data_IF_097012082936
#
_entry.id   IF_097012082936
#
_cell.length_a   1.000
_cell.length_b   1.000
_cell.length_c   1.000
_cell.angle_alpha   90.00
_cell.angle_beta   90.00
_cell.angle_gamma   90.00
#
_symmetry.space_group_name_H-M   'P 1'
#
loop_
_entity.id
_entity.type
_entity.pdbx_description
1 polymer ?
#
# COMPACT_ATOMS: atom_id res chain seq x y z
N UNK A 1 13.90 15.88 -30.15
CA UNK A 1 15.32 15.35 -30.57
C UNK A 1 15.14 14.36 -31.49
N UNK A 2 14.68 13.53 -31.29
CA UNK A 2 14.26 11.99 -32.43
C UNK A 2 13.30 13.08 -33.56
N UNK A 3 12.51 13.78 -33.06
CA UNK A 3 11.40 14.01 -34.52
C UNK A 3 12.12 15.37 -34.77
N UNK A 4 13.02 15.97 -34.71
CA UNK A 4 13.51 17.17 -35.60
C UNK A 4 14.03 16.33 -36.66
N UNK A 5 15.04 15.39 -36.01
CA UNK A 5 16.53 14.27 -36.92
C UNK A 5 15.30 13.88 -38.16
N UNK A 6 14.53 13.41 -37.74
CA UNK A 6 13.18 12.25 -38.60
C UNK A 6 12.30 13.00 -39.74
N UNK A 7 11.83 13.79 -38.58
CA UNK A 7 11.17 14.83 -39.37
C UNK A 7 11.17 15.87 -40.37
N UNK A 8 12.28 16.95 -40.00
CA UNK A 8 13.18 17.74 -40.34
C UNK A 8 14.34 17.88 -40.96
N UNK A 9 15.03 16.36 -40.82
CA UNK A 9 16.22 16.40 -41.80
C UNK A 9 17.70 17.07 -40.88
N UNK A 10 17.29 17.91 -39.65
CA UNK A 10 18.30 18.61 -38.78
C UNK A 10 19.14 18.06 -38.12
N UNK A 11 20.21 17.85 -38.01
CA UNK A 11 21.32 17.74 -36.65
C UNK A 11 21.35 18.52 -35.40
N UNK A 12 20.24 18.43 -34.53
CA UNK A 12 20.32 18.97 -33.08
C UNK A 12 21.49 18.34 -32.69
N UNK A 13 22.22 19.73 -32.10
CA UNK A 13 23.09 19.73 -30.65
C UNK A 13 21.96 19.00 -29.54
N UNK A 14 22.90 18.64 -28.57
CA UNK A 14 22.06 18.28 -27.16
C UNK A 14 20.71 18.83 -26.73
N UNK A 15 21.14 20.36 -26.52
CA UNK A 15 19.93 21.31 -25.53
C UNK A 15 19.89 22.72 -26.49
N UNK A 16 20.31 22.46 -28.08
CA UNK A 16 19.94 23.81 -29.07
C UNK A 16 19.42 23.22 -30.74
N UNK A 17 18.77 23.56 -31.50
CA UNK A 17 18.16 23.62 -32.39
C UNK A 17 18.62 25.20 -33.22
N UNK A 18 19.25 24.23 -34.35
CA UNK A 18 19.24 25.47 -35.64
C UNK A 18 18.50 25.68 -36.52
N UNK A 19 17.86 26.50 -37.01
CA UNK A 19 17.04 26.34 -38.13
C UNK A 19 17.28 27.64 -38.62
N UNK A 20 17.13 27.61 -39.76
CA UNK A 20 16.94 29.18 -40.35
C UNK A 20 17.83 30.36 -39.77
N UNK A 21 19.29 30.35 -39.73
CA UNK A 21 20.04 31.03 -38.52
C UNK A 21 19.14 31.24 -37.70
N UNK A 22 18.63 30.74 -37.24
CA UNK A 22 17.88 31.11 -35.44
C UNK A 22 17.91 29.46 -34.58
N UNK A 23 18.71 29.70 -33.75
CA UNK A 23 19.31 29.13 -32.51
C UNK A 23 18.46 28.88 -31.40
N UNK A 24 17.60 27.67 -31.22
CA UNK A 24 16.33 27.55 -30.50
C UNK A 24 17.16 26.39 -29.15
N UNK A 25 17.23 27.12 -27.99
CA UNK A 25 17.53 26.31 -26.79
C UNK A 25 16.30 25.14 -26.46
N UNK A 26 17.01 24.25 -26.38
CA UNK A 26 15.82 23.32 -25.61
C UNK A 26 15.82 22.94 -23.95
N UNK A 27 15.13 23.10 -23.00
CA UNK A 27 15.42 23.20 -21.94
C UNK A 27 14.12 22.06 -21.31
N UNK A 28 14.40 21.27 -20.08
CA UNK A 28 13.61 20.47 -19.58
C UNK A 28 12.99 21.49 -18.06
N UNK A 29 11.56 21.84 -17.78
CA UNK A 29 11.54 22.68 -16.51
C UNK A 29 10.14 21.44 -15.90
N UNK A 30 10.15 21.16 -15.09
CA UNK A 30 9.20 20.21 -14.72
C UNK A 30 8.26 21.41 -13.79
N UNK A 31 7.22 20.84 -14.48
CA UNK A 31 5.78 22.10 -13.53
C UNK A 31 5.68 21.60 -11.89
N UNK A 32 5.56 22.54 -11.04
CA UNK A 32 5.75 22.37 -9.56
C UNK A 32 3.97 22.09 -9.12
N UNK A 33 3.96 21.80 -7.60
CA UNK A 33 2.29 22.40 -7.64
C UNK A 33 2.28 23.45 -6.89
N UNK A 34 1.20 24.27 -6.57
CA UNK A 34 1.33 25.46 -6.05
C UNK A 34 0.74 25.04 -4.07
N UNK A 35 1.92 25.21 -3.63
CA UNK A 35 1.99 25.15 -2.42
C UNK A 35 1.17 25.58 -1.26
N UNK A 36 1.01 27.43 -1.86
CA UNK A 36 0.57 28.32 -1.48
C UNK A 36 -0.75 28.11 -1.34
N UNK A 37 -1.21 27.53 -2.83
CA UNK A 37 -2.77 27.68 -3.18
C UNK A 37 -3.22 26.48 -1.68
N UNK A 38 -2.60 24.92 -1.66
CA UNK A 38 -3.30 24.25 -1.57
C UNK A 38 -3.06 24.43 0.36
N UNK A 39 -2.38 25.74 0.84
CA UNK A 39 -1.99 25.69 2.16
C UNK A 39 -2.63 27.00 2.46
N UNK A 40 -3.14 27.51 1.45
CA UNK A 40 -4.46 28.77 1.68
C UNK A 40 -6.00 27.93 2.11
N UNK A 41 -6.42 26.93 1.19
CA UNK A 41 -7.07 26.15 1.86
C UNK A 41 -7.25 25.65 2.75
N UNK A 42 -6.11 24.94 3.26
CA UNK A 42 -6.46 23.91 4.79
C UNK A 42 -6.23 24.84 5.78
N UNK A 43 -6.28 26.68 5.63
CA UNK A 43 -6.34 27.32 6.47
C UNK A 43 -8.08 27.88 6.57
N UNK A 44 -8.71 27.62 6.12
CA UNK A 44 -10.27 28.08 6.01
C UNK A 44 -10.92 27.28 6.73
N UNK A 45 -12.14 27.52 6.93
CA UNK A 45 -12.91 26.58 8.14
C UNK A 45 -13.89 25.92 7.43
N UNK A 46 -13.82 25.97 6.31
CA UNK A 46 -14.44 24.70 5.39
C UNK A 46 -13.69 23.66 5.09
N UNK A 47 -12.18 23.90 5.04
CA UNK A 47 -11.35 23.00 5.07
C UNK A 47 -11.56 21.93 6.25
N UNK A 48 -11.65 22.90 7.62
CA UNK A 48 -11.60 21.92 9.05
C UNK A 48 -12.91 21.13 8.90
N UNK A 49 -14.09 21.91 8.38
CA UNK A 49 -15.25 21.00 8.52
C UNK A 49 -15.37 19.78 7.59
N UNK A 50 -14.90 19.84 6.73
CA UNK A 50 -14.72 18.80 5.57
C UNK A 50 -13.63 17.60 6.07
N UNK A 51 -12.50 18.12 6.92
CA UNK A 51 -11.36 17.16 7.40
C UNK A 51 -12.45 16.32 8.18
N UNK A 52 -12.99 16.89 9.28
CA UNK A 52 -13.76 16.33 10.79
C UNK A 52 -14.71 15.50 9.77
N UNK A 53 -15.28 15.99 9.09
CA UNK A 53 -16.86 14.61 8.39
C UNK A 53 -16.02 13.29 7.87
N UNK A 54 -15.04 14.17 6.70
CA UNK A 54 -14.18 13.11 6.06
C UNK A 54 -13.24 11.20 7.29
N UNK A 55 -13.14 12.44 8.80
CA UNK A 55 -12.43 11.82 9.58
C UNK A 55 -13.71 10.90 10.43
N UNK A 56 -14.61 11.01 10.38
CA UNK A 56 -15.85 10.45 11.20
C UNK A 56 -16.23 8.72 9.82
N UNK A 57 -16.83 10.00 8.98
CA UNK A 57 -16.93 9.06 7.91
C UNK A 57 -16.30 7.78 7.58
N UNK A 58 -14.77 7.86 7.63
CA UNK A 58 -13.73 6.46 7.28
C UNK A 58 -13.01 6.31 8.37
N UNK A 59 -14.00 6.66 9.72
CA UNK A 59 -13.40 6.29 10.98
C UNK A 59 -13.54 4.53 11.05
N UNK A 60 -11.96 4.04 10.82
CA UNK A 60 -11.71 2.29 11.04
C UNK A 60 -11.41 1.79 9.50
N UNK A 61 -11.26 2.95 8.41
CA UNK A 61 -11.89 2.49 7.42
C UNK A 61 -10.06 3.42 6.12
N UNK A 62 -9.19 2.62 5.79
CA UNK A 62 -8.24 2.94 5.18
C UNK A 62 -8.86 3.48 3.49
N UNK A 63 -8.28 4.50 3.57
CA UNK A 63 -9.23 5.58 2.72
C UNK A 63 -7.86 5.50 1.35
N UNK A 64 -7.75 5.17 0.48
CA UNK A 64 -7.81 4.89 -1.23
C UNK A 64 -8.27 6.15 -2.07
N UNK A 65 -7.13 7.25 -2.26
CA UNK A 65 -8.10 8.33 -3.09
C UNK A 65 -7.44 8.14 -4.17
N UNK A 66 -7.82 8.56 -5.12
CA UNK A 66 -7.21 8.85 -6.77
C UNK A 66 -8.25 10.10 -7.21
N UNK A 67 -7.35 11.21 -7.77
CA UNK A 67 -8.41 12.52 -8.15
C UNK A 67 -7.27 12.39 -9.68
N UNK A 68 -8.01 12.54 -11.16
CA UNK A 68 -7.77 12.86 -12.28
C UNK A 68 -8.80 13.20 -12.93
N UNK A 69 -8.86 13.72 -14.27
CA UNK A 69 -9.84 13.87 -15.28
C UNK A 69 -9.80 12.31 -16.20
N UNK A 70 -11.21 12.23 -16.32
CA UNK A 70 -11.40 10.81 -16.82
C UNK A 70 -10.95 10.73 -18.52
N UNK A 71 -10.31 10.20 -19.01
CA UNK A 71 -9.61 9.96 -20.01
C UNK A 71 -8.37 8.99 -20.08
N UNK A 72 -8.55 8.28 -21.40
CA UNK A 72 -7.36 6.98 -21.48
C UNK A 72 -6.38 7.29 -21.44
N UNK A 73 -5.79 8.65 -20.84
CA UNK A 73 -3.89 8.07 -20.36
C UNK A 73 -4.31 7.99 -19.39
N UNK A 74 -4.86 7.95 -18.33
CA UNK A 74 -4.95 8.06 -17.16
C UNK A 74 -4.66 6.42 -16.81
N UNK A 75 -5.07 5.67 -16.82
CA UNK A 75 -5.59 3.99 -17.07
C UNK A 75 -5.98 3.85 -16.32
N UNK A 76 -7.26 4.25 -15.98
CA UNK A 76 -8.45 3.88 -14.67
C UNK A 76 -9.24 2.75 -15.17
N UNK A 77 -9.13 1.68 -16.54
CA UNK A 77 -9.27 0.26 -16.60
C UNK A 77 -8.01 -0.46 -16.28
N UNK A 78 -7.16 -0.18 -16.40
CA UNK A 78 -6.21 -1.07 -15.08
C UNK A 78 -6.14 -1.03 -13.79
N UNK A 79 -6.05 0.94 -13.43
CA UNK A 79 -6.50 0.97 -12.18
C UNK A 79 -7.28 -0.01 -11.55
N UNK A 80 -8.53 -0.19 -12.02
CA UNK A 80 -9.80 -0.54 -11.23
C UNK A 80 -9.72 -2.65 -11.84
N UNK A 81 -9.08 -3.11 -12.73
CA UNK A 81 -8.39 -4.58 -12.84
C UNK A 81 -7.62 -4.25 -11.36
N UNK A 82 -6.37 -3.41 -10.80
CA UNK A 82 -6.20 -3.79 -9.89
C UNK A 82 -6.26 -3.87 -8.46
N UNK A 83 -7.53 -3.00 -8.49
CA UNK A 83 -8.54 -2.90 -7.43
C UNK A 83 -9.45 -4.04 -7.26
N UNK A 84 -9.90 -5.13 -8.21
CA UNK A 84 -10.57 -5.88 -8.10
C UNK A 84 -9.81 -7.37 -7.98
N UNK A 85 -8.64 -7.09 -8.50
CA UNK A 85 -7.94 -8.35 -8.24
C UNK A 85 -7.42 -8.03 -6.09
N UNK A 86 -7.01 -6.90 -5.88
CA UNK A 86 -6.70 -6.70 -4.69
C UNK A 86 -8.07 -7.31 -3.48
N UNK A 87 -9.05 -6.91 -4.54
CA UNK A 87 -10.31 -7.01 -3.62
C UNK A 87 -10.37 -8.85 -3.35
N UNK A 88 -10.35 -9.41 -4.53
CA UNK A 88 -10.15 -11.03 -4.33
C UNK A 88 -9.30 -11.18 -3.61
N UNK A 89 -7.76 -10.95 -3.51
CA UNK A 89 -6.86 -11.82 -2.47
C UNK A 89 -7.45 -11.20 -0.98
N UNK A 90 -8.04 -10.24 -0.86
CA UNK A 90 -8.58 -9.88 0.51
C UNK A 90 -9.68 -10.78 0.48
N UNK A 91 -10.77 -10.99 -0.12
CA UNK A 91 -11.72 -11.54 0.41
C UNK A 91 -11.09 -13.42 0.33
N UNK A 92 -10.48 -13.68 -0.41
CA UNK A 92 -9.77 -15.33 -0.17
C UNK A 92 -9.19 -15.24 0.99
N UNK A 93 -8.29 -14.06 1.82
CA UNK A 93 -7.40 -14.56 2.93
C UNK A 93 -8.31 -14.26 4.15
N UNK A 94 -9.09 -13.60 4.10
CA UNK A 94 -10.60 -13.45 4.71
C UNK A 94 -11.73 -14.77 4.98
N UNK A 95 -11.95 -15.65 4.13
CA UNK A 95 -12.44 -16.99 4.07
C UNK A 95 -11.32 -18.20 4.56
N UNK A 96 -9.95 -18.02 4.27
CA UNK A 96 -8.83 -18.72 4.63
C UNK A 96 -8.60 -18.66 6.34
N UNK A 97 -8.58 -17.09 6.94
CA UNK A 97 -8.97 -16.75 8.44
C UNK A 97 -9.96 -17.41 8.92
N UNK A 98 -10.95 -17.29 8.61
CA UNK A 98 -12.13 -17.73 9.23
C UNK A 98 -12.47 -19.45 9.08
N UNK A 99 -11.70 -19.99 7.80
CA UNK A 99 -11.44 -21.53 8.20
C UNK A 99 -10.63 -21.74 9.10
N UNK A 100 -10.10 -20.99 9.39
CA UNK A 100 -8.69 -21.68 10.46
C UNK A 100 -9.54 -21.39 11.93
N UNK A 101 -10.07 -20.27 12.00
CA UNK A 101 -10.57 -19.89 13.14
C UNK A 101 -11.67 -21.04 13.67
N UNK A 102 -12.21 -21.61 12.86
CA UNK A 102 -13.11 -22.46 13.16
C UNK A 102 -12.68 -24.08 13.38
N UNK A 103 -11.65 -24.59 12.70
CA UNK A 103 -10.63 -25.64 12.96
C UNK A 103 -9.65 -25.38 14.09
N UNK A 104 -9.74 -24.17 14.52
CA UNK A 104 -9.35 -24.02 16.00
C UNK A 104 -10.22 -24.61 17.24
N UNK A 105 -11.10 -23.89 16.62
CA UNK A 105 -12.61 -24.40 17.58
C UNK A 105 -12.98 -25.47 17.81
N UNK A 106 -12.90 -26.25 16.74
CA UNK A 106 -13.08 -27.64 16.13
C UNK A 106 -11.98 -28.62 17.42
N UNK A 107 -10.93 -28.19 17.75
CA UNK A 107 -9.81 -29.09 18.04
C UNK A 107 -10.28 -29.53 19.71
N UNK A 108 -10.70 -30.80 19.44
CA UNK A 108 -10.65 -31.02 20.93
C UNK A 108 -10.29 -30.62 22.31
N UNK A 109 -10.74 -30.17 23.12
CA UNK A 109 -10.12 -29.94 24.16
C UNK A 109 -9.13 -30.89 24.48
N UNK A 110 -8.20 -30.94 24.55
CA UNK A 110 -7.49 -31.65 25.34
C UNK A 110 -7.91 -32.31 26.41
N UNK A 111 -9.01 -33.46 27.00
CA UNK A 111 -8.56 -33.56 28.44
C UNK A 111 -7.60 -33.46 29.13
N UNK A 112 -7.58 -32.54 30.18
CA UNK A 112 -6.50 -32.56 31.11
C UNK A 112 -5.79 -33.73 31.47
N UNK A 113 -4.56 -34.13 31.46
CA UNK A 113 -4.44 -35.74 31.85
C UNK A 113 -5.15 -35.73 33.03
N UNK A 114 -6.04 -36.86 33.93
CA UNK A 114 -6.38 -37.39 34.86
C UNK A 114 -5.19 -37.67 35.38
N UNK A 115 -4.97 -36.66 36.49
CA UNK A 115 -4.00 -37.19 37.57
C UNK A 115 -4.17 -38.68 37.87
N UNK A 116 -3.78 -39.69 37.56
CA UNK A 116 -3.69 -40.79 37.41
C UNK A 116 -2.90 -40.17 39.40
N UNK A 117 -3.54 -40.40 40.44
CA UNK A 117 -3.12 -40.94 42.17
C UNK A 117 -2.62 -42.04 41.82
N UNK A 118 -1.01 -41.82 41.70
CA UNK A 118 -0.50 -42.76 41.70
C UNK A 118 -0.30 -43.24 42.97
N UNK A 119 -0.64 -44.69 43.70
CA UNK A 119 -0.76 -44.75 44.44
C UNK A 119 0.41 -45.38 45.48
N UNK A 120 1.19 -44.14 46.23
CA UNK A 120 2.43 -44.84 46.84
C UNK A 120 2.23 -45.78 47.30
N UNK A 121 3.63 -46.72 46.43
CA UNK A 121 3.66 -48.20 47.38
C UNK A 121 4.30 -47.47 48.63
N UNK A 122 3.81 -48.32 49.69
CA UNK A 122 4.48 -47.76 50.97
C UNK A 122 5.55 -48.56 51.30
N UNK A 123 6.95 -48.75 50.87
CA UNK A 123 8.37 -49.15 50.99
C UNK A 123 8.84 -49.01 52.13
N UNK A 124 8.89 -49.55 53.05
CA UNK A 124 9.98 -49.32 54.23
C UNK A 124 11.00 -48.71 54.33
N UNK A 125 11.73 -47.45 55.07
CA UNK A 125 12.54 -47.07 55.46
C UNK A 125 13.47 -47.69 55.54
N UNK A 126 14.60 -48.46 55.05
CA UNK A 126 16.25 -49.11 55.97
C UNK A 126 16.88 -47.66 55.63
N UNK A 127 17.77 -47.59 56.81
CA UNK A 127 18.92 -46.40 56.68
C UNK A 127 20.30 -47.43 56.12
N UNK A 128 21.29 -46.25 55.73
CA UNK A 128 22.63 -46.24 55.30
C UNK A 128 23.21 -46.67 54.24
N UNK A 129 23.87 -46.25 52.81
CA UNK A 129 25.14 -45.83 53.13
C UNK A 129 25.78 -44.57 52.33
N UNK A 130 26.66 -43.65 52.84
CA UNK A 130 27.49 -42.79 52.13
C UNK A 130 28.07 -43.46 51.11
N UNK A 131 27.90 -42.92 50.05
CA UNK A 131 29.23 -42.88 49.21
C UNK A 131 28.92 -42.00 47.75
N UNK A 132 29.42 -41.26 47.70
CA UNK A 132 29.29 -40.14 46.20
C UNK A 132 30.39 -40.77 45.71
N UNK A 133 29.70 -41.20 44.22
CA UNK A 133 30.37 -40.81 42.93
C UNK A 133 30.77 -40.11 42.03
N UNK A 134 32.15 -39.59 41.80
CA UNK A 134 32.42 -38.48 41.49
C UNK A 134 32.35 -38.37 39.98
N UNK A 135 30.98 -36.94 39.22
CA UNK A 135 31.15 -36.90 37.86
C UNK A 135 29.64 -35.77 37.50
N UNK A 136 29.57 -35.76 38.78
CA UNK A 136 28.58 -34.07 38.21
C UNK A 136 29.51 -32.79 37.41
N UNK A 137 28.62 -32.72 35.86
CA UNK A 137 29.37 -31.62 35.28
C UNK A 137 29.20 -31.86 33.35
N UNK A 138 28.00 -31.87 33.47
CA UNK A 138 27.89 -31.52 32.08
C UNK A 138 26.37 -30.14 32.03
N UNK A 139 26.22 -29.71 32.46
CA UNK A 139 25.71 -28.37 32.55
C UNK A 139 26.03 -27.36 30.98
N UNK A 140 24.53 -27.31 30.16
CA UNK A 140 24.05 -26.39 29.21
C UNK A 140 25.14 -25.90 27.97
N UNK A 141 26.52 -26.11 28.30
CA UNK A 141 27.17 -25.50 27.02
C UNK A 141 27.78 -26.74 25.96
N UNK A 142 26.89 -28.29 25.84
CA UNK A 142 26.96 -29.22 24.67
C UNK A 142 25.99 -29.03 23.73
N UNK A 143 24.69 -28.38 24.34
CA UNK A 143 23.70 -28.09 23.28
C UNK A 143 23.24 -27.07 22.20
N UNK A 144 24.77 -26.26 22.27
CA UNK A 144 24.81 -24.92 21.52
C UNK A 144 25.95 -25.02 20.49
N UNK A 145 26.39 -25.78 20.54
CA UNK A 145 27.80 -26.47 18.99
C UNK A 145 26.81 -27.13 17.59
N UNK A 146 25.75 -27.92 18.33
CA UNK A 146 25.14 -28.58 17.59
C UNK A 146 24.11 -28.08 17.03
N UNK A 147 23.75 -26.98 17.32
CA UNK A 147 22.87 -25.90 16.96
C UNK A 147 23.78 -25.32 15.51
N UNK A 148 24.91 -24.51 15.84
CA UNK A 148 25.52 -23.66 14.87
C UNK A 148 26.13 -24.84 13.72
N UNK A 149 26.08 -26.14 13.80
CA UNK A 149 26.76 -26.71 12.18
C UNK A 149 25.63 -26.97 11.69
N UNK A 150 24.05 -27.19 11.94
CA UNK A 150 23.08 -26.94 11.21
C UNK A 150 22.97 -26.34 10.44
N UNK A 151 23.10 -24.78 10.41
CA UNK A 151 22.70 -23.72 9.87
C UNK A 151 24.50 -23.42 8.31
N UNK A 152 25.39 -23.97 8.51
CA UNK A 152 26.46 -23.51 7.79
C UNK A 152 25.88 -24.58 6.42
N UNK A 153 25.57 -25.75 6.61
CA UNK A 153 25.92 -26.24 5.56
C UNK A 153 24.38 -26.24 4.25
N UNK A 154 23.61 -25.05 4.17
CA UNK A 154 22.83 -24.91 2.95
C UNK A 154 23.39 -23.58 2.64
N UNK A 155 24.47 -23.14 2.39
CA UNK A 155 25.43 -21.82 1.52
C UNK A 155 25.49 -22.64 0.08
N UNK A 156 25.57 -23.36 -0.59
CA UNK A 156 26.08 -23.73 -1.65
C UNK A 156 25.17 -24.58 -2.92
N UNK A 157 24.07 -23.67 -3.67
CA UNK A 157 23.39 -23.55 -4.73
C UNK A 157 23.16 -22.15 -5.16
N UNK A 158 23.70 -21.55 -5.80
CA UNK A 158 23.59 -20.37 -6.46
C UNK A 158 23.85 -20.65 -8.11
N UNK A 159 22.75 -20.73 -9.01
CA UNK A 159 22.52 -20.21 -10.36
C UNK A 159 20.73 -20.37 -10.63
N UNK A 160 20.98 -19.13 -11.51
CA UNK A 160 19.66 -18.64 -12.14
C UNK A 160 18.15 -18.38 -11.09
N UNK A 161 18.39 -17.15 -10.81
CA UNK A 161 17.12 -16.78 -10.21
C UNK A 161 17.57 -15.01 -9.95
N UNK A 162 16.80 -14.51 -11.15
CA UNK A 162 17.19 -12.80 -11.36
C UNK A 162 15.81 -12.16 -11.77
N UNK A 163 14.57 -12.72 -11.24
CA UNK A 163 13.43 -12.74 -11.89
C UNK A 163 12.49 -12.65 -10.53
N UNK A 164 12.72 -13.29 -9.69
CA UNK A 164 11.97 -13.53 -8.57
C UNK A 164 12.75 -12.44 -7.46
N UNK A 165 12.93 -11.24 -7.27
CA UNK A 165 13.62 -10.85 -6.13
C UNK A 165 12.76 -9.53 -5.76
N UNK A 166 12.28 -9.16 -6.24
CA UNK A 166 10.80 -8.14 -6.18
C UNK A 166 10.15 -8.18 -5.49
N UNK A 167 9.37 -9.27 -5.51
CA UNK A 167 8.08 -9.92 -4.70
C UNK A 167 8.85 -10.41 -3.27
N UNK A 168 9.79 -11.08 -3.32
CA UNK A 168 9.79 -11.52 -1.97
C UNK A 168 10.67 -10.33 -0.56
N UNK A 169 11.43 -9.28 -1.77
CA UNK A 169 11.58 -8.51 -0.44
C UNK A 169 10.46 -7.22 -0.28
N UNK A 170 9.70 -7.06 -1.15
CA UNK A 170 8.20 -6.17 -0.73
C UNK A 170 7.65 -7.29 0.53
N UNK A 171 7.75 -8.93 0.63
CA UNK A 171 7.20 -9.84 1.15
C UNK A 171 7.71 -9.88 2.54
N UNK A 172 9.13 -9.39 2.59
CA UNK A 172 9.94 -9.89 3.81
C UNK A 172 10.34 -8.40 4.64
N UNK A 173 10.26 -7.49 3.52
CA UNK A 173 9.66 -5.93 4.62
C UNK A 173 8.05 -5.80 5.52
N UNK A 174 7.04 -6.40 4.62
CA UNK A 174 6.09 -6.77 5.39
C UNK A 174 5.81 -8.15 6.18
N UNK A 175 6.82 -8.92 6.48
CA UNK A 175 6.41 -10.24 7.05
C UNK A 175 7.56 -10.88 7.90
N UNK A 176 8.43 -9.93 8.56
CA UNK A 176 9.94 -10.30 9.11
C UNK A 176 10.58 -9.46 9.83
N UNK A 177 9.98 -9.63 11.18
CA UNK A 177 10.83 -9.48 12.69
C UNK A 177 10.85 -7.86 12.97
N UNK A 178 9.92 -7.14 13.30
CA UNK A 178 10.16 -6.10 14.84
C UNK A 178 10.38 -5.25 14.69
N UNK A 179 9.70 -3.74 14.58
CA UNK A 179 10.40 -2.70 15.09
C UNK A 179 10.36 -1.82 13.66
N UNK A 180 9.65 -1.40 13.02
CA UNK A 180 9.25 -0.47 12.65
C UNK A 180 7.60 0.51 12.07
N UNK A 181 6.92 -0.43 12.04
CA UNK A 181 5.11 -0.61 12.45
C UNK A 181 5.22 -1.18 13.95
N UNK A 182 6.16 -0.23 15.02
CA UNK A 182 5.97 -0.17 16.03
C UNK A 182 4.41 0.82 16.00
N UNK A 183 3.06 0.51 17.27
CA UNK A 183 2.36 1.23 17.45
C UNK A 183 1.89 2.53 17.14
N UNK A 184 1.15 2.99 16.17
CA UNK A 184 1.03 4.29 15.67
C UNK A 184 0.29 4.98 17.11
N UNK A 185 0.63 6.51 17.15
CA UNK A 185 0.55 6.96 18.61
C UNK A 185 -1.10 7.09 18.70
N UNK A 186 -1.51 6.09 18.09
CA UNK A 186 -3.57 6.29 18.34
C UNK A 186 -3.76 5.01 19.08
N UNK A 187 -3.03 3.98 19.13
CA UNK A 187 -3.63 2.40 19.22
C UNK A 187 -4.66 1.75 17.90
N UNK A 188 -4.22 2.66 16.53
CA UNK A 188 -4.89 2.17 15.56
C UNK A 188 -4.34 0.58 15.05
N UNK A 189 -6.04 -0.08 14.91
CA UNK A 189 -5.90 -1.52 14.92
C UNK A 189 -5.02 -1.36 13.17
N UNK A 190 -4.35 -2.67 13.34
CA UNK A 190 -3.59 -2.92 12.07
C UNK A 190 -4.56 -2.72 10.68
N UNK A 191 -3.95 -2.14 9.65
CA UNK A 191 -5.11 -1.56 8.77
C UNK A 191 -5.23 -2.92 8.22
N UNK A 192 -6.89 -2.78 8.54
CA UNK A 192 -7.67 -3.86 8.51
C UNK A 192 -7.74 -4.20 6.47
N UNK A 193 -7.49 -4.74 5.84
CA UNK A 193 -7.67 -4.92 4.38
C UNK A 193 -9.10 -5.08 4.05
N UNK A 194 -9.77 -5.47 5.11
CA UNK A 194 -11.21 -6.03 4.85
C UNK A 194 -12.18 -4.59 5.08
N UNK A 195 -11.69 -3.40 5.06
CA UNK A 195 -12.13 -1.98 5.57
C UNK A 195 -11.69 -0.60 4.19
N UNK A 196 -10.91 -1.48 3.23
CA UNK A 196 -10.25 -0.39 1.92
C UNK A 196 -11.54 0.13 1.49
N UNK A 197 -11.79 1.49 1.38
CA UNK A 197 -12.19 2.26 0.17
C UNK A 197 -11.40 3.01 -0.38
N UNK A 198 -12.09 2.53 -1.43
CA UNK A 198 -11.21 3.18 -2.84
C UNK A 198 -12.17 4.65 -3.08
N UNK A 199 -11.44 5.87 -2.97
CA UNK A 199 -12.08 7.23 -3.34
C UNK A 199 -11.88 7.25 -4.83
N UNK A 200 -12.70 7.66 -5.96
CA UNK A 200 -12.40 8.33 -7.10
C UNK A 200 -12.91 9.39 -7.04
N UNK A 201 -12.44 10.92 -7.40
CA UNK A 201 -12.73 11.98 -7.99
C UNK A 201 -12.39 11.73 -9.32
N UNK A 202 -13.40 11.51 -10.74
CA UNK A 202 -12.53 11.50 -11.72
C UNK A 202 -13.94 12.93 -12.25
N UNK A 203 -13.28 13.90 -13.09
CA UNK A 203 -13.32 14.87 -13.35
C UNK A 203 -14.04 15.19 -14.78
N UNK A 204 -15.10 15.40 -15.52
CA UNK A 204 -15.35 15.18 -16.70
C UNK A 204 -14.64 15.59 -17.87
N UNK A 205 -14.02 15.34 -18.54
CA UNK A 205 -13.31 15.86 -19.72
C UNK A 205 -13.64 15.49 -21.29
N UNK A 206 -13.68 16.17 -21.96
CA UNK A 206 -13.52 16.27 -23.61
C UNK A 206 -15.06 15.08 -23.83
N UNK A 207 -16.28 15.39 -23.27
CA UNK A 207 -17.48 14.56 -23.32
C UNK A 207 -18.21 14.44 -24.71
N UNK A 208 -17.77 15.71 -25.57
CA UNK A 208 -18.03 15.48 -27.42
C UNK A 208 -17.29 14.16 -27.71
N UNK A 209 -16.21 13.86 -27.65
CA UNK A 209 -15.34 12.93 -28.22
C UNK A 209 -15.70 11.31 -27.82
N UNK A 210 -16.00 10.83 -29.07
CA UNK A 210 -16.24 9.06 -28.57
C UNK A 210 -15.19 8.47 -28.00
N UNK A 211 -14.31 8.57 -27.88
CA UNK A 211 -12.96 7.64 -27.42
C UNK A 211 -13.25 7.92 -26.06
N UNK A 212 -13.76 9.09 -25.58
CA UNK A 212 -13.92 9.49 -23.70
C UNK A 212 -15.41 9.00 -23.35
N UNK A 213 -16.28 8.87 -24.68
CA UNK A 213 -17.38 8.29 -23.86
C UNK A 213 -17.53 7.03 -23.96
N UNK A 214 -16.55 6.40 -24.65
CA UNK A 214 -16.55 4.66 -24.70
C UNK A 214 -15.80 4.63 -23.32
N UNK A 215 -14.42 5.07 -22.79
CA UNK A 215 -14.05 5.03 -21.47
C UNK A 215 -14.68 5.33 -20.63
N UNK A 216 -15.28 6.27 -20.51
CA UNK A 216 -16.41 6.82 -19.36
C UNK A 216 -17.43 5.00 -18.88
N UNK A 217 -18.30 5.09 -20.16
CA UNK A 217 -18.67 4.00 -20.10
C UNK A 217 -18.52 2.45 -19.50
N UNK A 218 -17.11 1.90 -20.01
CA UNK A 218 -16.34 1.12 -19.51
C UNK A 218 -15.94 1.31 -17.86
N UNK A 219 -15.23 2.54 -17.70
CA UNK A 219 -15.23 2.52 -15.99
C UNK A 219 -16.59 2.94 -15.38
N UNK A 220 -17.61 3.05 -15.69
CA UNK A 220 -18.85 2.66 -14.93
C UNK A 220 -19.02 1.65 -14.65
N UNK A 221 -18.99 0.73 -15.79
CA UNK A 221 -19.74 -0.33 -16.00
C UNK A 221 -18.74 -1.27 -15.05
N UNK A 222 -17.49 -1.15 -14.76
CA UNK A 222 -16.04 -2.18 -14.10
C UNK A 222 -16.57 -1.47 -12.53
N UNK A 223 -16.57 -0.15 -12.63
CA UNK A 223 -17.31 -0.06 -11.00
C UNK A 223 -18.39 -0.29 -10.31
N UNK A 224 -19.41 -0.46 -11.55
CA UNK A 224 -20.64 -1.26 -11.01
C UNK A 224 -20.64 -2.94 -10.37
N UNK A 225 -20.01 -3.50 -11.97
CA UNK A 225 -19.54 -4.95 -11.16
C UNK A 225 -18.85 -4.97 -9.93
N UNK A 226 -17.64 -4.23 -9.64
CA UNK A 226 -17.10 -4.23 -8.69
C UNK A 226 -17.50 -4.34 -7.30
N UNK A 227 -18.26 -3.10 -7.33
CA UNK A 227 -19.21 -2.83 -5.84
C UNK A 227 -20.51 -3.83 -6.36
N UNK A 228 -21.07 -4.29 -7.34
CA UNK A 228 -22.13 -5.42 -7.06
C UNK A 228 -21.62 -6.99 -6.14
N UNK A 229 -20.01 -7.06 -6.85
CA UNK A 229 -19.85 -8.50 -6.11
C UNK A 229 -19.13 -8.47 -4.90
N UNK A 230 -18.38 -6.98 -4.35
CA UNK A 230 -17.85 -6.99 -3.23
C UNK A 230 -18.43 -6.14 -2.17
N UNK A 231 -19.87 -5.00 -2.15
CA UNK A 231 -20.41 -4.34 -1.34
C UNK A 231 -21.36 -5.20 -0.30
N UNK A 232 -21.53 -4.85 0.71
CA UNK A 232 -22.37 -4.97 2.05
C UNK A 232 -23.23 -3.76 1.99
N UNK A 233 -24.55 -4.06 2.91
CA UNK A 233 -25.06 -2.90 3.29
C UNK A 233 -24.47 -1.80 4.48
N UNK A 234 -23.04 -2.15 4.88
CA UNK A 234 -22.53 -1.19 5.66
C UNK A 234 -20.92 -0.74 4.64
N UNK A 235 -20.63 -1.39 3.72
CA UNK A 235 -19.49 -1.66 2.99
C UNK A 235 -19.70 -1.10 1.68
N UNK A 236 -18.47 0.01 1.07
CA UNK A 236 -18.88 -0.25 -0.62
C UNK A 236 -17.51 0.17 -0.67
N UNK A 237 -17.00 -0.92 -1.64
CA UNK A 237 -15.40 -0.53 -1.55
C UNK A 237 -14.81 0.61 -2.95
N UNK A 238 -15.87 0.61 -3.84
CA UNK A 238 -15.35 2.07 -4.35
C UNK A 238 -16.41 2.92 -4.75
N UNK A 239 -15.90 4.54 -3.49
CA UNK A 239 -17.17 5.59 -4.09
C UNK A 239 -16.67 5.95 -5.45
N UNK A 240 -17.20 6.48 -6.58
CA UNK A 240 -16.68 7.31 -7.72
C UNK A 240 -17.61 8.79 -7.91
N UNK A 241 -16.70 9.44 -7.68
CA UNK A 241 -17.45 11.27 -7.86
C UNK A 241 -17.04 11.41 -9.36
N UNK A 242 -18.07 11.64 -10.22
CA UNK A 242 -18.06 11.97 -11.41
C UNK A 242 -18.30 13.99 -11.59
N UNK A 243 -17.48 14.61 -10.75
CA UNK A 243 -17.76 16.12 -10.80
C UNK A 243 -16.50 16.75 -10.50
N UNK A 244 -16.14 18.24 -10.23
CA UNK A 244 -15.33 19.24 -10.78
C UNK A 244 -15.66 18.78 -8.64
N UNK A 245 -14.51 18.97 -7.25
CA UNK A 245 -14.39 19.41 -6.09
C UNK A 245 -13.92 20.72 -5.96
N UNK A 246 -14.32 21.36 -4.95
CA UNK A 246 -13.65 22.30 -4.50
C UNK A 246 -12.31 22.09 -3.95
N UNK A 247 -11.82 23.50 -3.96
CA UNK A 247 -10.04 22.86 -3.34
C UNK A 247 -10.15 22.88 -2.03
N UNK A 248 -10.96 23.08 -1.18
CA UNK A 248 -11.31 22.90 0.37
C UNK A 248 -11.25 21.58 0.48
N UNK A 249 -12.61 21.01 -0.41
CA UNK A 249 -12.98 19.91 -0.21
C UNK A 249 -12.07 18.61 -0.54
N UNK A 250 -11.49 18.59 -1.93
CA UNK A 250 -10.43 18.08 -2.22
C UNK A 250 -9.15 18.07 -1.33
N UNK A 251 -8.62 19.10 -0.78
CA UNK A 251 -7.34 19.27 0.00
C UNK A 251 -7.96 18.60 1.53
N UNK A 252 -9.03 18.61 1.42
CA UNK A 252 -9.26 17.90 3.27
C UNK A 252 -9.34 15.97 2.81
N UNK A 253 -9.80 15.68 1.69
CA UNK A 253 -9.94 14.30 0.95
C UNK A 253 -7.85 14.56 0.98
N UNK A 254 -7.46 15.03 0.63
CA UNK A 254 -5.87 14.31 0.38
C UNK A 254 -5.36 14.65 2.30
N UNK A 255 -5.76 15.36 2.91
CA UNK A 255 -5.02 15.69 4.44
C UNK A 255 -5.65 14.19 4.81
N UNK A 256 -6.48 14.03 4.97
CA UNK A 256 -7.70 12.52 5.51
C UNK A 256 -7.02 11.56 4.64
N UNK A 257 -6.99 10.95 3.23
CA UNK A 257 -6.41 9.90 2.84
C UNK A 257 -5.41 9.10 3.12
N UNK A 258 -5.37 7.76 3.30
CA UNK A 258 -3.80 7.16 3.97
C UNK A 258 -3.26 6.87 2.82
N UNK A 259 -3.85 6.38 1.69
CA UNK A 259 -3.02 6.25 0.48
C UNK A 259 -3.51 7.43 -1.25
N UNK A 260 -2.44 7.79 -1.84
CA UNK A 260 -3.04 8.44 -2.84
C UNK A 260 -2.60 7.45 -4.43
N UNK A 261 -3.54 7.18 -4.92
CA UNK A 261 -2.89 6.08 -6.38
C UNK A 261 -3.10 6.85 -7.38
N UNK A 262 -1.90 7.00 -8.15
CA UNK A 262 -1.67 7.89 -9.23
C UNK A 262 -0.82 7.03 -10.29
N UNK A 263 -1.89 6.38 -11.52
CA UNK A 263 -1.13 5.30 -12.14
C UNK A 263 -1.53 5.47 -13.22
N UNK A 264 -1.59 6.68 -13.87
CA UNK A 264 -1.52 7.20 -15.82
C UNK A 264 -0.44 6.18 -16.42
N UNK A 265 -1.52 5.96 -17.45
CA UNK A 265 -0.36 4.96 -18.54
C UNK A 265 0.75 6.09 -19.12
N UNK A 266 0.49 7.19 -19.08
CA UNK A 266 1.37 8.42 -20.23
C UNK A 266 0.74 9.56 -19.35
N UNK A 267 1.95 10.27 -18.72
CA UNK A 267 1.62 11.75 -18.59
C UNK A 267 2.72 12.47 -18.08
N UNK A 268 2.95 13.81 -18.73
CA UNK A 268 4.03 14.48 -18.81
C UNK A 268 3.95 15.19 -17.57
N UNK A 269 3.36 15.36 -16.53
CA UNK A 269 3.66 15.84 -14.91
C UNK A 269 1.92 15.30 -14.52
N UNK A 270 2.20 14.87 -13.39
CA UNK A 270 0.96 14.46 -12.84
C UNK A 270 1.24 15.25 -11.13
N UNK A 271 0.16 16.91 -11.21
CA UNK A 271 0.09 17.79 -10.37
C UNK A 271 -0.73 16.77 -9.37
N UNK A 272 -1.69 16.34 -9.11
CA UNK A 272 -1.98 15.39 -7.95
C UNK A 272 -0.83 14.69 -6.87
N UNK A 273 -0.39 14.16 -7.39
CA UNK A 273 1.06 13.74 -6.45
C UNK A 273 2.14 14.22 -5.62
N UNK A 274 1.98 15.86 -6.98
CA UNK A 274 2.83 16.51 -6.01
C UNK A 274 1.77 17.22 -5.19
N UNK A 275 0.66 17.55 -5.34
CA UNK A 275 -0.42 18.37 -4.09
C UNK A 275 -0.82 17.83 -3.33
N UNK A 276 -0.89 15.98 -3.50
CA UNK A 276 -0.86 15.06 -2.28
C UNK A 276 0.39 15.40 -1.22
N UNK A 277 1.02 15.40 -1.61
CA UNK A 277 2.39 15.57 -1.09
C UNK A 277 2.40 16.74 0.05
N UNK A 278 2.29 17.88 -0.39
CA UNK A 278 2.00 19.63 0.30
C UNK A 278 0.81 19.22 0.84
N UNK A 279 -0.23 18.18 0.81
CA UNK A 279 -1.39 18.30 1.79
C UNK A 279 -1.18 17.29 2.98
N UNK A 280 -0.07 16.41 2.55
CA UNK A 280 0.74 15.80 3.93
C UNK A 280 1.72 16.23 4.49
N UNK A 281 2.01 17.80 4.58
CA UNK A 281 2.57 18.36 5.34
C UNK A 281 2.17 18.11 7.01
N UNK A 282 3.29 18.07 8.04
CA UNK A 282 3.56 17.18 9.12
C UNK A 282 3.81 18.33 9.87
N UNK A 283 3.60 19.75 9.73
CA UNK A 283 3.68 20.79 9.99
C UNK A 283 2.09 21.40 10.68
N UNK A 284 1.23 20.87 10.36
CA UNK A 284 -0.48 20.90 10.35
C UNK A 284 -0.92 20.14 11.19
N UNK A 285 -1.70 20.66 11.96
CA UNK A 285 -2.32 19.84 13.00
C UNK A 285 -3.29 19.36 12.03
N UNK A 286 -3.88 17.46 12.63
CA UNK A 286 -4.79 16.71 12.43
C UNK A 286 -4.02 16.38 10.87
N UNK A 287 -3.18 16.03 10.37
CA UNK A 287 -2.57 15.45 9.11
C UNK A 287 -1.94 14.29 9.12
N UNK A 288 -2.97 13.39 9.09
CA UNK A 288 -2.08 11.64 9.35
C UNK A 288 -0.92 11.55 8.10
N UNK A 289 0.04 10.90 8.31
CA UNK A 289 0.89 10.30 7.13
C UNK A 289 0.42 9.24 6.17
N UNK A 290 0.40 9.84 5.00
CA UNK A 290 0.08 9.13 3.81
C UNK A 290 1.06 8.37 2.59
N UNK A 291 0.77 7.30 2.32
CA UNK A 291 1.35 6.49 1.23
C UNK A 291 1.03 7.45 -0.17
N UNK A 292 2.34 7.57 -1.01
CA UNK A 292 1.62 7.24 -2.26
C UNK A 292 2.09 6.09 -3.65
N UNK A 293 1.19 5.64 -4.10
CA UNK A 293 1.24 4.45 -5.31
C UNK A 293 1.48 5.47 -6.67
N UNK A 294 2.86 5.79 -7.35
CA UNK A 294 3.06 6.47 -8.60
C UNK A 294 3.64 5.51 -9.38
N UNK A 295 2.76 5.63 -10.60
CA UNK A 295 3.21 5.07 -12.16
C UNK A 295 4.50 5.56 -12.17
N UNK A 296 5.55 5.09 -12.31
CA UNK A 296 6.78 5.17 -13.32
C UNK A 296 6.62 6.17 -14.71
N UNK A 297 5.57 6.01 -15.13
CA UNK A 297 5.18 6.32 -16.47
C UNK A 297 4.85 8.28 -16.09
N UNK A 298 4.61 8.48 -14.78
CA UNK A 298 4.43 10.24 -14.72
C UNK A 298 6.07 10.92 -14.88
N UNK A 299 5.47 12.03 -15.35
CA UNK A 299 6.71 12.76 -15.27
C UNK A 299 6.67 13.35 -13.84
N UNK A 300 5.80 13.03 -12.64
CA UNK A 300 6.17 13.45 -11.72
C UNK A 300 7.19 12.26 -10.54
N UNK A 301 7.39 11.25 -11.30
CA UNK A 301 8.00 9.56 -10.94
C UNK A 301 9.62 10.43 -11.32
N UNK A 302 9.77 11.46 -11.96
CA UNK A 302 11.10 11.59 -12.03
C UNK A 302 12.02 12.32 -10.92
N UNK A 303 10.86 13.28 -10.24
CA UNK A 303 11.59 13.73 -9.11
C UNK A 303 11.50 13.40 -7.53
N UNK A 304 10.43 12.53 -7.49
CA UNK A 304 9.77 11.75 -6.81
C UNK A 304 10.36 10.29 -6.42
N UNK A 305 10.59 9.91 -7.49
CA UNK A 305 11.42 8.37 -7.37
C UNK A 305 12.86 8.11 -7.63
#
# INVERSE_FOLDING_TARGET
>A
RSCIVRVCGFAPEIDHVEHRGQRTKLVVNPIGASCSTISKAMNTPRFAEHLSNYTTQFQGKCLVLSVERLDYSKGMPQKLGAIERYLELVAEREAERARAAKREEEKPRRDEPEEEEDEMPVGSFSPMSEECPPGAGRGFQGRLSDWQKKFEGRKAARSSDHKWRISTRINKWLGGAGGFWGKDARGANKLDHASTVFLFVAVPSRQEVDQYKAIELEVHRRISDINGRFSTPHYQPIVYIHRSVPMEELTALYARADCCMVTPLVDGMNLVAKEFLVAKDRSKEHVVPGTIVLSELAGAAQELF
#
